data_IF_322006507084
#
_entry.id   IF_322006507084
#
_cell.length_a   1.000
_cell.length_b   1.000
_cell.length_c   1.000
_cell.angle_alpha   90.00
_cell.angle_beta   90.00
_cell.angle_gamma   90.00
#
_symmetry.space_group_name_H-M   'P 1'
#
loop_
_entity.id
_entity.type
_entity.pdbx_description
1 polymer ?
#
# COMPACT_ATOMS: atom_id res chain seq x y z
N UNK A 1 13.43 -3.88 -43.87
CA UNK A 1 12.70 -2.44 -43.99
C UNK A 1 11.40 -2.30 -43.61
N UNK A 2 10.51 -3.18 -44.58
CA UNK A 2 9.50 -2.81 -43.96
C UNK A 2 8.82 -4.17 -42.69
N UNK A 3 9.54 -5.19 -42.83
CA UNK A 3 9.72 -6.15 -41.42
C UNK A 3 10.18 -5.39 -40.16
N UNK A 4 11.25 -4.69 -40.15
CA UNK A 4 11.71 -4.16 -39.21
C UNK A 4 10.36 -3.25 -38.53
N UNK A 5 9.82 -2.02 -39.58
CA UNK A 5 8.98 -0.84 -38.96
C UNK A 5 8.11 -1.47 -38.58
N UNK A 6 6.98 -2.82 -39.05
CA UNK A 6 6.04 -3.79 -38.29
C UNK A 6 6.84 -3.95 -37.22
N UNK A 7 7.45 -4.55 -36.79
CA UNK A 7 7.84 -5.14 -35.00
C UNK A 7 8.23 -3.86 -34.37
N UNK A 8 8.90 -2.88 -34.95
CA UNK A 8 8.91 -1.65 -34.08
C UNK A 8 7.69 -1.12 -33.79
N UNK A 9 6.46 -0.64 -34.99
CA UNK A 9 5.61 0.03 -34.21
C UNK A 9 4.44 -0.91 -33.26
N UNK A 10 4.74 -2.05 -33.85
CA UNK A 10 3.83 -3.41 -32.58
C UNK A 10 4.05 -3.37 -30.80
N UNK A 11 5.88 -3.12 -30.82
CA UNK A 11 6.45 -2.91 -29.38
C UNK A 11 5.86 -1.26 -29.12
N UNK A 12 6.30 -0.21 -29.75
CA UNK A 12 5.69 1.06 -29.40
C UNK A 12 4.25 1.04 -28.99
N UNK A 13 3.51 0.83 -29.77
CA UNK A 13 1.94 0.41 -29.70
C UNK A 13 1.43 -0.45 -28.43
N UNK A 14 2.14 -1.22 -28.44
CA UNK A 14 1.53 -3.13 -27.71
C UNK A 14 0.66 -3.40 -28.38
N UNK A 15 1.04 -3.63 -29.74
CA UNK A 15 -0.30 -3.80 -30.49
C UNK A 15 0.36 -5.13 -31.58
N UNK A 16 -0.30 -6.48 -31.75
CA UNK A 16 0.39 -7.38 -32.49
C UNK A 16 0.74 -7.10 -33.67
N UNK A 17 2.17 -7.96 -34.10
CA UNK A 17 2.72 -7.54 -35.51
C UNK A 17 1.65 -7.67 -36.74
N UNK A 18 0.84 -8.50 -36.88
CA UNK A 18 0.21 -8.85 -37.68
C UNK A 18 -1.03 -7.97 -37.90
N UNK A 19 -1.22 -7.10 -36.85
CA UNK A 19 -2.45 -6.10 -37.29
C UNK A 19 -1.78 -4.49 -37.52
N UNK A 20 -0.72 -4.36 -37.25
CA UNK A 20 0.18 -3.06 -37.67
C UNK A 20 0.71 -3.62 -39.29
N UNK A 21 0.67 -4.61 -39.36
CA UNK A 21 1.36 -5.01 -40.94
C UNK A 21 1.05 -4.63 -42.06
N UNK A 22 -0.20 -4.11 -42.49
CA UNK A 22 -0.85 -3.99 -43.83
C UNK A 22 -1.06 -2.57 -43.59
N UNK A 23 -1.20 -1.89 -42.26
CA UNK A 23 -0.60 -0.50 -42.61
C UNK A 23 0.04 0.55 -42.65
N UNK A 24 1.64 -0.51 -42.35
CA UNK A 24 2.86 -0.22 -42.64
C UNK A 24 2.80 -0.70 -44.08
N UNK A 25 2.29 -1.32 -44.50
CA UNK A 25 2.89 -1.85 -46.08
C UNK A 25 1.87 -0.92 -47.02
N UNK A 26 0.60 -0.45 -46.68
CA UNK A 26 -0.32 0.56 -47.46
C UNK A 26 0.68 1.59 -47.26
N UNK A 27 0.91 2.09 -45.94
CA UNK A 27 1.85 3.80 -46.04
C UNK A 27 3.09 3.55 -47.18
N UNK A 28 3.86 2.58 -46.77
CA UNK A 28 5.07 2.29 -47.62
C UNK A 28 4.63 2.69 -48.92
N UNK A 29 3.98 1.78 -49.39
CA UNK A 29 3.01 1.77 -51.16
C UNK A 29 2.81 2.84 -51.19
N UNK A 30 2.01 3.63 -50.65
CA UNK A 30 1.65 4.78 -51.23
C UNK A 30 2.71 6.19 -51.15
N UNK A 31 3.43 5.87 -50.39
CA UNK A 31 4.45 7.23 -50.30
C UNK A 31 5.67 6.57 -51.68
N UNK A 32 6.15 5.36 -51.60
CA UNK A 32 6.62 4.67 -52.71
C UNK A 32 6.30 5.05 -54.21
N UNK A 33 4.76 5.18 -54.29
CA UNK A 33 4.11 5.22 -55.65
C UNK A 33 3.79 7.11 -56.02
N UNK A 34 4.19 8.00 -54.94
CA UNK A 34 4.00 9.06 -55.18
C UNK A 34 5.36 9.91 -55.30
N UNK A 35 6.20 9.31 -55.10
CA UNK A 35 7.49 9.70 -55.33
C UNK A 35 8.60 9.67 -56.81
N UNK A 36 8.83 10.75 -57.50
CA UNK A 36 9.26 11.12 -58.94
C UNK A 36 10.33 10.09 -58.77
N UNK A 37 11.27 9.98 -59.98
CA UNK A 37 12.68 9.34 -59.60
C UNK A 37 13.53 10.44 -59.42
N UNK A 38 13.52 11.76 -59.17
CA UNK A 38 14.31 12.63 -58.35
C UNK A 38 14.34 12.56 -57.14
N UNK A 39 13.25 12.43 -56.44
CA UNK A 39 13.54 12.50 -54.77
C UNK A 39 14.26 12.00 -54.04
N UNK A 40 15.00 9.96 -54.27
CA UNK A 40 15.84 9.53 -53.77
C UNK A 40 17.37 11.30 -53.35
N UNK A 41 18.13 11.64 -54.96
CA UNK A 41 18.70 12.74 -54.41
C UNK A 41 18.38 14.13 -53.07
N UNK A 42 16.87 14.24 -53.51
CA UNK A 42 16.61 15.32 -52.69
C UNK A 42 16.32 14.65 -50.81
N UNK A 43 15.98 13.58 -51.02
CA UNK A 43 15.99 13.05 -49.37
C UNK A 43 17.47 12.80 -48.81
N UNK A 44 18.34 12.13 -49.90
CA UNK A 44 19.61 12.23 -49.31
C UNK A 44 20.56 12.95 -48.76
N UNK A 45 20.39 14.46 -49.47
CA UNK A 45 20.24 16.06 -49.24
C UNK A 45 19.95 16.33 -47.97
N UNK A 46 18.86 16.09 -47.65
CA UNK A 46 17.82 16.75 -46.74
C UNK A 46 18.21 15.84 -45.08
N UNK A 47 18.35 14.47 -45.65
CA UNK A 47 18.37 13.38 -44.63
C UNK A 47 19.47 13.78 -43.61
N UNK A 48 20.84 13.63 -44.49
CA UNK A 48 21.65 13.70 -43.62
C UNK A 48 22.24 15.19 -43.28
N UNK A 49 21.63 16.37 -43.56
CA UNK A 49 21.59 17.53 -43.09
C UNK A 49 20.39 17.58 -41.84
N UNK A 50 19.26 17.32 -41.96
CA UNK A 50 18.65 17.13 -40.73
C UNK A 50 18.74 16.47 -39.33
N UNK A 51 19.87 14.91 -39.50
CA UNK A 51 20.51 14.85 -38.77
C UNK A 51 21.95 15.05 -37.60
N UNK A 52 22.11 16.22 -38.62
CA UNK A 52 23.63 17.03 -38.16
C UNK A 52 22.88 18.16 -37.27
N UNK A 53 21.96 18.97 -38.10
CA UNK A 53 21.20 20.33 -37.53
C UNK A 53 20.33 20.01 -36.27
N UNK A 54 20.10 18.83 -35.80
CA UNK A 54 19.56 18.19 -34.72
C UNK A 54 20.43 17.52 -33.51
N UNK A 55 21.89 17.32 -34.20
CA UNK A 55 22.85 16.65 -33.09
C UNK A 55 22.42 15.22 -32.80
N UNK A 56 22.07 14.19 -33.58
CA UNK A 56 21.80 13.29 -33.51
C UNK A 56 22.77 12.36 -32.88
N UNK A 57 22.31 11.33 -31.72
CA UNK A 57 23.49 10.38 -31.12
C UNK A 57 23.90 9.36 -32.53
N UNK A 58 25.41 9.42 -32.65
CA UNK A 58 25.83 8.74 -33.27
C UNK A 58 25.16 7.14 -33.32
N UNK A 59 24.74 6.85 -32.81
CA UNK A 59 24.29 5.34 -33.05
C UNK A 59 22.97 5.47 -33.76
N UNK A 60 21.99 6.42 -33.26
CA UNK A 60 21.13 6.67 -34.29
C UNK A 60 21.43 7.34 -36.00
N UNK A 61 22.81 8.10 -36.07
CA UNK A 61 23.23 8.28 -36.86
C UNK A 61 23.93 7.41 -38.00
N UNK A 62 24.38 6.03 -37.13
CA UNK A 62 24.77 4.68 -37.95
C UNK A 62 23.98 3.59 -38.67
N UNK A 63 22.82 3.75 -37.53
CA UNK A 63 21.73 2.66 -38.10
C UNK A 63 21.15 3.59 -39.23
N UNK A 64 20.52 4.87 -39.20
CA UNK A 64 19.40 5.56 -40.86
C UNK A 64 20.23 5.44 -41.71
N UNK A 65 22.03 5.42 -41.62
CA UNK A 65 23.04 5.49 -42.32
C UNK A 65 23.03 4.33 -43.25
N UNK A 66 22.96 3.46 -42.44
CA UNK A 66 22.97 2.09 -42.75
C UNK A 66 21.88 1.39 -43.62
N UNK A 67 20.69 2.33 -43.35
CA UNK A 67 19.72 2.32 -43.87
C UNK A 67 19.11 2.60 -45.19
N UNK A 68 20.38 3.73 -45.42
CA UNK A 68 20.20 4.39 -46.56
C UNK A 68 21.26 4.31 -47.29
N UNK A 69 22.50 3.22 -47.17
CA UNK A 69 22.95 2.76 -48.00
C UNK A 69 22.61 1.85 -49.07
N UNK A 70 21.66 1.35 -49.18
CA UNK A 70 20.74 0.17 -50.02
C UNK A 70 20.03 1.19 -51.10
N UNK A 71 19.87 2.66 -50.74
CA UNK A 71 19.88 3.32 -52.01
C UNK A 71 18.50 3.03 -52.88
N UNK A 72 17.65 2.49 -52.13
CA UNK A 72 16.49 2.66 -52.61
C UNK A 72 15.30 3.40 -51.36
N UNK A 73 14.17 3.79 -52.72
CA UNK A 73 13.04 4.60 -52.01
C UNK A 73 12.67 4.33 -50.39
N UNK A 74 12.19 2.67 -50.66
CA UNK A 74 12.06 2.43 -49.21
C UNK A 74 12.94 2.48 -48.05
N UNK A 75 14.34 2.39 -48.59
CA UNK A 75 15.31 2.82 -47.57
C UNK A 75 15.26 4.27 -46.86
N UNK A 76 15.76 5.04 -47.74
CA UNK A 76 15.18 6.23 -47.30
C UNK A 76 13.51 6.43 -46.81
N UNK A 77 12.32 6.43 -47.27
CA UNK A 77 11.32 6.56 -46.60
C UNK A 77 11.86 6.16 -45.08
N UNK A 78 12.05 4.55 -44.78
CA UNK A 78 12.79 4.36 -43.48
C UNK A 78 13.20 5.26 -42.76
N UNK A 79 14.31 5.53 -43.41
CA UNK A 79 15.51 6.17 -42.63
C UNK A 79 14.71 7.80 -42.13
N UNK A 80 14.15 8.58 -42.94
CA UNK A 80 13.15 9.51 -42.36
C UNK A 80 12.56 8.92 -41.37
N UNK A 81 11.57 7.91 -41.75
CA UNK A 81 10.51 7.84 -40.69
C UNK A 81 11.43 7.67 -39.14
N UNK A 82 12.04 6.79 -39.17
CA UNK A 82 13.50 6.81 -37.56
C UNK A 82 14.05 8.20 -37.35
N UNK A 83 14.27 9.02 -38.05
CA UNK A 83 14.94 10.50 -37.90
C UNK A 83 13.18 11.41 -37.17
N UNK A 84 12.49 11.20 -37.56
CA UNK A 84 11.03 12.07 -37.11
C UNK A 84 10.62 10.99 -36.03
N UNK A 85 10.50 9.69 -35.89
CA UNK A 85 10.42 8.87 -34.99
C UNK A 85 11.04 9.40 -33.63
N UNK A 86 12.47 9.16 -33.26
CA UNK A 86 13.35 10.00 -32.67
C UNK A 86 13.39 10.95 -32.13
N UNK A 87 12.40 11.90 -32.98
CA UNK A 87 12.27 13.73 -32.78
C UNK A 87 10.95 13.53 -32.12
N UNK A 88 10.34 12.38 -32.35
CA UNK A 88 9.18 13.11 -31.55
C UNK A 88 9.24 12.33 -30.31
N UNK A 89 9.88 11.45 -30.12
CA UNK A 89 9.76 10.53 -28.28
C UNK A 89 11.33 11.92 -27.75
N UNK A 90 11.99 12.23 -28.56
CA UNK A 90 12.76 13.82 -27.59
C UNK A 90 11.73 14.35 -27.37
N UNK A 91 11.10 15.32 -27.95
CA UNK A 91 10.67 16.17 -27.78
C UNK A 91 9.79 15.85 -26.53
N UNK A 92 8.60 14.73 -26.63
CA UNK A 92 8.06 13.89 -25.89
C UNK A 92 8.57 13.87 -24.66
N UNK A 93 10.23 13.71 -24.66
CA UNK A 93 10.47 13.49 -23.14
C UNK A 93 10.66 15.09 -22.54
N UNK A 94 11.39 15.89 -23.40
CA UNK A 94 11.58 17.10 -22.84
C UNK A 94 10.41 18.27 -22.63
N UNK A 95 9.26 17.85 -23.52
CA UNK A 95 8.22 18.35 -23.33
C UNK A 95 7.57 17.79 -21.32
N UNK A 96 7.63 16.66 -20.92
CA UNK A 96 7.24 15.98 -19.95
C UNK A 96 8.50 16.63 -18.85
N UNK A 97 9.46 16.73 -19.05
CA UNK A 97 10.26 17.80 -17.75
C UNK A 97 9.89 19.05 -17.75
N UNK A 98 9.94 19.60 -19.11
CA UNK A 98 9.17 21.14 -19.07
C UNK A 98 7.78 21.51 -17.98
N UNK A 99 6.81 20.33 -18.47
CA UNK A 99 5.93 20.28 -17.74
C UNK A 99 5.92 19.79 -16.06
N UNK A 100 6.64 19.17 -15.68
CA UNK A 100 6.87 18.55 -14.79
C UNK A 100 7.59 19.90 -13.71
N UNK A 101 8.70 20.83 -14.56
CA UNK A 101 9.55 22.08 -13.85
C UNK A 101 8.30 23.38 -13.69
N UNK A 102 7.18 23.33 -14.74
CA UNK A 102 6.55 24.04 -14.63
C UNK A 102 5.14 24.07 -13.61
N UNK A 103 5.06 22.29 -13.32
CA UNK A 103 4.18 21.92 -12.03
C UNK A 103 4.46 22.28 -10.96
N UNK A 104 5.98 21.96 -10.60
CA UNK A 104 6.40 22.17 -9.45
C UNK A 104 7.05 23.95 -8.91
N UNK A 105 7.13 24.80 -9.70
CA UNK A 105 7.01 26.29 -9.65
C UNK A 105 5.71 26.53 -9.35
N UNK A 106 4.53 26.16 -9.80
CA UNK A 106 3.50 26.61 -9.55
C UNK A 106 2.68 26.06 -8.31
N UNK A 107 3.15 24.41 -7.98
CA UNK A 107 3.30 23.91 -6.98
C UNK A 107 3.99 25.04 -5.80
N UNK A 108 4.63 25.42 -5.52
CA UNK A 108 5.75 25.88 -4.67
C UNK A 108 5.15 27.48 -4.37
N UNK A 109 4.56 28.04 -6.03
CA UNK A 109 3.81 29.87 -5.67
C UNK A 109 2.67 29.26 -5.15
N UNK A 110 1.35 28.38 -5.33
CA UNK A 110 0.19 28.02 -4.92
C UNK A 110 0.02 27.29 -3.87
N UNK A 111 0.79 26.57 -3.58
CA UNK A 111 0.88 25.72 -2.70
C UNK A 111 -0.36 25.04 -2.30
N UNK A 112 -1.28 24.35 -3.67
CA UNK A 112 -2.69 23.88 -4.03
C UNK A 112 -2.67 22.53 -3.02
N UNK A 113 -1.56 21.73 -2.25
CA UNK A 113 -2.01 20.50 -1.71
C UNK A 113 -1.84 20.59 -0.26
N UNK A 114 -3.64 19.65 -0.77
CA UNK A 114 -3.89 19.88 0.61
C UNK A 114 -3.44 18.54 1.20
N UNK A 115 -3.72 18.66 2.97
CA UNK A 115 -3.01 17.67 3.36
C UNK A 115 -3.36 16.11 3.24
N UNK A 116 -3.31 15.10 3.81
CA UNK A 116 -4.09 13.81 3.79
C UNK A 116 -4.82 13.98 4.72
N UNK A 117 -6.34 13.50 4.33
CA UNK A 117 -7.23 13.17 5.45
C UNK A 117 -6.98 12.57 6.75
N UNK A 118 -6.25 11.56 5.91
CA UNK A 118 -5.82 10.97 7.30
C UNK A 118 -4.69 11.67 8.15
N UNK A 119 -3.73 12.01 7.66
CA UNK A 119 -2.98 13.29 8.61
C UNK A 119 -4.01 14.41 9.69
N UNK A 120 -4.71 14.67 8.73
CA UNK A 120 -5.33 15.87 9.50
C UNK A 120 -6.30 14.95 10.73
N UNK A 121 -7.05 14.36 10.55
CA UNK A 121 -7.64 13.26 11.50
C UNK A 121 -6.58 12.99 12.85
N UNK A 122 -5.56 12.31 12.37
CA UNK A 122 -4.45 12.31 13.16
C UNK A 122 -3.81 13.29 14.08
N UNK A 123 -3.70 14.34 13.28
CA UNK A 123 -3.73 15.91 14.13
C UNK A 123 -4.64 16.39 14.88
N UNK A 124 -6.00 16.17 14.70
CA UNK A 124 -7.32 16.12 15.74
C UNK A 124 -6.77 15.30 16.99
N UNK A 125 -6.68 14.11 16.91
CA UNK A 125 -6.17 13.53 18.26
C UNK A 125 -4.97 14.02 18.61
N UNK A 126 -4.22 14.54 18.34
CA UNK A 126 -3.10 15.30 19.04
C UNK A 126 -3.19 16.44 19.81
N UNK A 127 -4.25 17.01 18.79
CA UNK A 127 -4.26 18.41 19.38
C UNK A 127 -6.09 18.65 19.07
N UNK A 128 -6.78 18.46 20.07
CA UNK A 128 -8.20 19.22 19.75
C UNK A 128 -8.67 20.13 19.51
N UNK A 129 -7.91 21.26 20.15
CA UNK A 129 -8.03 22.73 19.85
C UNK A 129 -8.71 22.88 18.47
N UNK A 130 -7.66 22.16 17.73
CA UNK A 130 -8.02 22.51 15.77
C UNK A 130 -8.94 21.65 14.92
N UNK A 131 -10.25 21.68 15.81
CA UNK A 131 -11.00 20.88 15.29
C UNK A 131 -11.78 21.32 14.07
N UNK A 132 -12.10 23.00 14.19
CA UNK A 132 -13.12 23.57 13.40
C UNK A 132 -12.24 23.30 12.48
N UNK A 133 -10.22 24.07 12.11
CA UNK A 133 -9.92 24.39 11.13
C UNK A 133 -9.46 22.73 10.27
N UNK A 134 -9.90 21.90 10.96
CA UNK A 134 -9.65 20.45 10.37
C UNK A 134 -10.60 19.96 9.42
N UNK A 135 -12.17 20.52 10.46
CA UNK A 135 -13.01 19.57 9.66
C UNK A 135 -13.51 21.13 8.40
N UNK A 136 -12.50 22.04 8.08
CA UNK A 136 -12.47 22.86 7.12
C UNK A 136 -11.56 22.19 6.06
N UNK A 137 -10.43 21.39 6.33
CA UNK A 137 -9.29 20.91 5.44
C UNK A 137 -10.08 19.96 4.76
N UNK A 138 -10.87 18.75 5.70
CA UNK A 138 -11.45 18.06 4.99
C UNK A 138 -12.69 18.17 4.39
N UNK A 139 -13.29 19.28 4.57
CA UNK A 139 -14.19 19.86 3.01
C UNK A 139 -13.75 20.48 1.94
N UNK A 140 -12.25 20.53 1.75
CA UNK A 140 -11.84 20.96 0.68
C UNK A 140 -11.87 19.54 0.07
N UNK A 141 -11.48 18.66 0.39
CA UNK A 141 -11.39 17.39 0.09
C UNK A 141 -13.06 16.93 -0.43
N UNK A 142 -13.82 17.78 -0.53
CA UNK A 142 -14.95 17.34 -0.80
C UNK A 142 -15.82 16.40 0.56
N UNK A 143 -15.58 16.12 1.19
CA UNK A 143 -16.34 15.45 2.54
C UNK A 143 -17.48 16.31 3.02
N UNK A 144 -18.17 16.04 2.90
CA UNK A 144 -19.87 16.50 3.43
C UNK A 144 -19.68 16.31 5.48
N UNK A 145 -20.04 17.13 6.55
CA UNK A 145 -20.00 16.86 7.88
C UNK A 145 -20.40 15.47 8.05
N UNK A 146 -21.30 14.78 7.87
CA UNK A 146 -22.05 13.70 8.33
C UNK A 146 -21.07 12.42 7.85
N UNK A 147 -19.92 12.96 7.04
CA UNK A 147 -18.67 11.84 6.58
C UNK A 147 -17.59 12.06 7.48
N UNK A 148 -17.33 13.72 7.68
CA UNK A 148 -16.17 14.08 8.44
C UNK A 148 -16.40 13.48 10.01
N UNK A 149 -17.66 13.47 10.39
CA UNK A 149 -17.85 12.75 11.65
C UNK A 149 -17.68 11.40 11.69
N UNK A 150 -18.31 11.06 10.51
CA UNK A 150 -17.80 9.48 10.14
C UNK A 150 -16.48 8.92 10.39
N UNK A 151 -15.64 9.89 9.32
CA UNK A 151 -14.32 9.05 8.71
C UNK A 151 -12.86 9.65 10.83
N UNK A 152 -13.73 10.78 11.87
CA UNK A 152 -12.77 10.78 13.04
C UNK A 152 -13.74 10.11 13.98
N UNK A 153 -14.68 9.46 13.74
CA UNK A 153 -15.29 8.42 15.13
C UNK A 153 -14.51 7.04 14.37
N UNK A 154 -14.41 6.28 13.42
CA UNK A 154 -13.69 5.13 12.56
C UNK A 154 -12.17 5.41 12.89
N UNK A 155 -11.47 6.41 12.81
CA UNK A 155 -10.06 6.56 12.97
C UNK A 155 -9.56 6.70 14.32
N UNK A 156 -10.50 6.87 15.61
CA UNK A 156 -10.95 6.91 16.27
C UNK A 156 -10.06 5.58 17.38
N UNK A 157 -9.03 5.33 17.70
CA UNK A 157 -8.08 4.09 18.51
C UNK A 157 -8.86 3.84 19.70
N UNK A 158 -9.39 2.55 19.75
CA UNK A 158 -10.16 1.95 20.09
C UNK A 158 -9.26 0.81 21.24
N UNK A 159 -9.15 0.69 22.59
CA UNK A 159 -8.86 -0.35 23.65
C UNK A 159 -9.12 -1.50 22.86
N UNK A 160 -7.82 -2.49 22.36
CA UNK A 160 -7.69 -3.58 22.02
C UNK A 160 -8.28 -4.52 23.39
N UNK A 161 -8.65 -5.88 22.37
CA UNK A 161 -9.24 -6.69 23.36
C UNK A 161 -8.35 -7.55 24.29
N UNK A 162 -7.32 -7.49 24.42
CA UNK A 162 -6.24 -7.68 25.71
C UNK A 162 -6.92 -6.34 26.84
N UNK A 163 -6.72 -5.33 26.42
CA UNK A 163 -7.00 -3.92 27.51
C UNK A 163 -8.12 -4.60 28.06
N UNK A 164 -9.12 -4.74 26.83
CA UNK A 164 -10.85 -5.03 27.17
C UNK A 164 -11.14 -6.49 27.89
N UNK A 165 -10.21 -7.21 28.44
CA UNK A 165 -10.32 -8.22 28.77
C UNK A 165 -9.50 -7.92 30.19
N UNK A 166 -8.46 -6.95 30.71
CA UNK A 166 -7.87 -6.81 31.35
C UNK A 166 -8.92 -5.40 32.57
N UNK A 167 -9.76 -4.84 31.78
CA UNK A 167 -10.44 -4.21 32.11
C UNK A 167 -11.91 -4.42 33.15
N UNK A 168 -12.28 -5.61 32.41
CA UNK A 168 -13.34 -6.83 32.79
C UNK A 168 -12.91 -7.26 34.26
N UNK A 169 -11.46 -7.81 34.12
CA UNK A 169 -10.90 -8.91 35.07
C UNK A 169 -11.01 -7.94 36.30
N UNK A 170 -10.94 -6.32 35.77
CA UNK A 170 -10.45 -5.44 37.16
C UNK A 170 -11.16 -4.85 37.25
N UNK A 171 -12.26 -5.03 37.25
CA UNK A 171 -13.93 -5.06 37.31
C UNK A 171 -14.16 -3.23 36.71
N UNK A 172 -13.59 -2.65 36.07
CA UNK A 172 -13.62 -1.30 35.66
C UNK A 172 -14.73 -1.04 34.44
N UNK A 173 -14.84 -2.61 33.46
CA UNK A 173 -16.33 -2.44 33.21
C UNK A 173 -16.99 -3.88 33.01
N UNK A 174 -18.43 -3.52 32.69
CA UNK A 174 -19.07 -4.75 32.59
C UNK A 174 -19.61 -5.75 31.79
N UNK A 175 -19.97 -7.21 31.72
CA UNK A 175 -19.88 -7.78 30.48
C UNK A 175 -20.21 -6.97 29.24
N UNK A 176 -21.34 -6.62 29.14
CA UNK A 176 -22.09 -5.65 28.79
C UNK A 176 -21.16 -4.67 27.55
N UNK A 177 -20.62 -4.09 28.75
CA UNK A 177 -18.96 -3.32 27.51
C UNK A 177 -18.07 -3.79 27.15
N UNK A 178 -17.68 -4.93 27.85
CA UNK A 178 -17.12 -5.89 27.41
C UNK A 178 -17.38 -6.85 25.68
N UNK A 179 -18.46 -6.74 25.77
CA UNK A 179 -19.24 -7.56 24.76
C UNK A 179 -19.59 -6.47 22.93
N UNK A 180 -19.95 -5.23 24.23
CA UNK A 180 -19.65 -4.37 23.23
C UNK A 180 -18.54 -3.85 22.87
N UNK A 181 -17.39 -3.77 23.51
CA UNK A 181 -15.73 -3.50 22.88
C UNK A 181 -15.48 -4.62 21.71
N UNK A 182 -16.00 -5.37 21.98
CA UNK A 182 -15.60 -7.12 21.28
C UNK A 182 -16.09 -6.67 19.55
N UNK A 183 -17.32 -6.55 19.91
CA UNK A 183 -18.05 -6.45 18.32
C UNK A 183 -17.66 -5.39 17.97
N UNK A 184 -16.93 -3.69 18.35
CA UNK A 184 -16.63 -2.94 17.63
C UNK A 184 -15.18 -3.90 16.53
N UNK A 185 -14.18 -4.74 17.15
CA UNK A 185 -13.34 -5.43 15.93
C UNK A 185 -13.82 -6.34 15.15
N UNK A 186 -15.71 -6.55 15.37
CA UNK A 186 -16.12 -7.66 13.97
C UNK A 186 -16.37 -8.91 15.39
N UNK A 187 -15.82 -9.23 16.43
CA UNK A 187 -16.44 -10.63 16.50
C UNK A 187 -17.80 -11.15 16.96
N UNK A 188 -18.22 -12.28 16.73
CA UNK A 188 -19.93 -12.58 17.19
C UNK A 188 -20.02 -13.45 18.34
N UNK A 189 -21.29 -13.33 19.03
CA UNK A 189 -21.66 -13.46 19.93
C UNK A 189 -20.94 -14.88 20.63
N UNK A 190 -20.77 -15.62 19.66
CA UNK A 190 -20.12 -17.01 19.97
C UNK A 190 -18.13 -16.80 20.13
N UNK A 191 -17.97 -16.14 19.43
CA UNK A 191 -16.80 -15.85 19.31
C UNK A 191 -16.28 -15.25 20.64
N UNK A 192 -17.16 -14.25 21.13
CA UNK A 192 -17.04 -13.46 22.37
C UNK A 192 -17.13 -14.43 23.73
N UNK A 193 -17.80 -15.39 24.02
CA UNK A 193 -17.82 -16.50 24.56
C UNK A 193 -16.71 -17.52 24.66
N UNK A 194 -16.40 -17.98 23.67
CA UNK A 194 -15.16 -18.31 23.46
C UNK A 194 -13.60 -17.86 23.96
N UNK A 195 -13.51 -16.62 23.47
CA UNK A 195 -12.71 -15.76 24.28
C UNK A 195 -12.45 -14.87 25.57
N UNK A 196 -13.62 -15.11 26.11
CA UNK A 196 -14.12 -15.19 27.74
C UNK A 196 -13.58 -16.58 28.49
N UNK A 197 -13.59 -17.72 28.06
CA UNK A 197 -12.72 -19.11 28.32
C UNK A 197 -11.15 -18.74 28.54
N UNK A 198 -10.39 -17.72 27.34
CA UNK A 198 -8.99 -17.82 27.58
C UNK A 198 -8.81 -16.60 28.87
N UNK A 199 -9.64 -15.91 29.48
CA UNK A 199 -9.43 -14.85 30.28
C UNK A 199 -8.61 -15.35 31.79
N UNK A 200 -9.24 -16.73 31.95
CA UNK A 200 -8.59 -17.67 33.04
C UNK A 200 -7.39 -18.96 32.48
N UNK A 201 -6.36 -18.32 31.64
CA UNK A 201 -5.50 -19.60 31.10
C UNK A 201 -4.97 -20.52 32.40
N UNK A 202 -4.94 -21.81 32.04
CA UNK A 202 -4.24 -22.95 32.69
C UNK A 202 -2.75 -22.48 33.24
N UNK A 203 -2.16 -22.70 34.00
CA UNK A 203 -1.22 -22.61 34.40
C UNK A 203 0.21 -23.32 33.46
N UNK A 204 1.44 -22.87 33.08
CA UNK A 204 2.46 -23.75 32.59
C UNK A 204 2.55 -24.64 32.93
N UNK A 205 3.11 -25.87 32.34
CA UNK A 205 3.78 -26.95 32.43
C UNK A 205 5.14 -27.29 33.89
N UNK A 206 5.39 -26.34 33.42
CA UNK A 206 6.26 -26.54 34.73
C UNK A 206 5.51 -25.87 36.54
N UNK A 207 4.80 -24.97 36.48
CA UNK A 207 3.80 -25.07 37.68
C UNK A 207 2.85 -25.97 37.88
N UNK A 208 2.20 -26.27 36.98
CA UNK A 208 1.61 -27.88 36.66
C UNK A 208 2.45 -28.87 37.59
N UNK A 209 3.31 -29.29 36.98
CA UNK A 209 4.48 -30.12 37.41
C UNK A 209 4.85 -29.92 39.43
N UNK A 210 5.10 -28.55 39.25
CA UNK A 210 4.89 -28.10 40.32
C UNK A 210 4.61 -28.56 41.42
N UNK A 211 2.64 -27.95 41.34
CA UNK A 211 1.65 -28.60 42.25
C UNK A 211 1.25 -29.91 42.26
N UNK A 212 1.75 -30.71 41.00
CA UNK A 212 1.77 -31.94 41.49
C UNK A 212 2.56 -32.92 42.42
N UNK A 213 3.94 -32.26 42.12
CA UNK A 213 4.72 -33.02 43.23
C UNK A 213 4.79 -31.81 44.64
N UNK A 214 4.50 -31.13 45.02
CA UNK A 214 3.63 -30.54 46.24
C UNK A 214 2.58 -31.33 46.41
N UNK A 215 1.30 -31.85 45.67
CA UNK A 215 0.56 -32.34 46.45
C UNK A 215 -0.39 -31.57 46.68
N UNK A 216 -0.56 -30.46 45.55
CA UNK A 216 -1.62 -29.04 45.59
C UNK A 216 -2.95 -29.70 44.86
N UNK A 217 -3.10 -31.40 44.02
CA UNK A 217 -4.17 -31.01 43.37
C UNK A 217 -4.99 -32.09 44.49
N UNK A 218 -4.61 -32.77 45.53
CA UNK A 218 -4.99 -33.80 46.26
C UNK A 218 -5.81 -32.61 47.84
N UNK A 219 -7.27 -32.56 47.54
CA UNK A 219 -7.65 -31.99 48.80
C UNK A 219 -7.79 -32.13 50.35
N UNK A 220 -7.48 -33.75 50.14
CA UNK A 220 -7.40 -34.11 51.44
C UNK A 220 -5.59 -33.56 52.25
N UNK A 221 -4.34 -33.59 51.34
CA UNK A 221 -3.45 -33.45 51.98
C UNK A 221 -3.47 -31.46 51.88
N UNK A 222 -4.18 -30.98 51.20
CA UNK A 222 -4.22 -29.62 51.41
C UNK A 222 -5.30 -29.15 52.51
N UNK A 223 -6.11 -30.05 53.05
CA UNK A 223 -6.59 -29.77 54.74
C UNK A 223 -5.83 -30.40 55.66
N UNK A 224 -5.12 -31.39 55.46
CA UNK A 224 -4.28 -32.05 56.44
C UNK A 224 -3.53 -31.51 56.93
N UNK A 225 -2.62 -30.88 56.00
CA UNK A 225 -1.76 -29.70 56.74
C UNK A 225 -2.08 -28.15 56.52
N UNK A 226 -3.30 -27.72 56.54
CA UNK A 226 -3.69 -26.95 56.36
C UNK A 226 -3.20 -25.76 55.17
N UNK A 227 -3.15 -25.90 54.22
CA UNK A 227 -1.77 -25.42 53.05
C UNK A 227 -2.76 -23.82 53.05
N UNK A 228 -3.88 -23.90 53.06
CA UNK A 228 -4.84 -22.75 52.57
C UNK A 228 -4.55 -21.49 54.24
N UNK A 229 -4.55 -21.89 54.89
CA UNK A 229 -4.84 -21.18 56.29
C UNK A 229 -4.28 -20.08 56.57
N UNK A 230 -2.95 -19.51 55.95
CA UNK A 230 -2.51 -18.52 55.81
C UNK A 230 -2.88 -17.69 54.63
N UNK A 231 -3.74 -18.27 53.74
CA UNK A 231 -4.50 -17.60 51.96
C UNK A 231 -4.57 -16.23 52.15
N UNK A 232 -3.98 -14.93 52.06
CA UNK A 232 -4.21 -13.84 52.37
C UNK A 232 -5.41 -13.38 51.60
N UNK A 233 -6.52 -12.26 51.85
CA UNK A 233 -7.75 -12.13 50.95
C UNK A 233 -7.35 -11.43 49.87
N UNK A 234 -6.25 -10.63 50.00
CA UNK A 234 -5.81 -10.09 49.11
C UNK A 234 -4.81 -10.33 47.58
N UNK A 235 -4.56 -11.54 48.15
CA UNK A 235 -3.78 -12.73 47.24
C UNK A 235 -4.71 -13.33 46.06
N UNK A 236 -5.90 -13.10 47.20
CA UNK A 236 -7.45 -14.23 45.82
C UNK A 236 -7.67 -12.61 45.06
N UNK A 237 -7.99 -11.40 45.81
CA UNK A 237 -8.22 -10.33 44.73
C UNK A 237 -7.13 -10.18 43.54
N UNK A 238 -5.86 -10.07 43.78
CA UNK A 238 -5.04 -9.60 42.95
C UNK A 238 -5.06 -10.66 41.87
N UNK A 239 -5.06 -12.12 42.47
CA UNK A 239 -5.30 -13.00 41.40
C UNK A 239 -6.35 -13.34 40.67
N UNK A 240 -7.38 -12.96 40.74
CA UNK A 240 -8.79 -12.71 40.40
C UNK A 240 -8.51 -11.64 38.89
N UNK A 241 -7.53 -10.17 39.30
CA UNK A 241 -7.80 -9.29 38.46
C UNK A 241 -6.35 -9.55 37.67
N UNK A 242 -5.63 -10.83 37.63
CA UNK A 242 -4.73 -10.98 36.80
C UNK A 242 -5.28 -11.94 35.69
N UNK A 243 -6.34 -12.60 36.06
CA UNK A 243 -7.08 -13.83 35.07
C UNK A 243 -6.98 -15.10 35.70
N UNK A 244 -6.37 -15.26 37.37
CA UNK A 244 -6.24 -16.46 37.87
C UNK A 244 -7.73 -17.11 38.37
N UNK A 245 -7.88 -17.91 37.82
CA UNK A 245 -9.14 -18.95 38.46
C UNK A 245 -8.80 -19.03 40.08
N UNK A 246 -10.51 -18.56 40.72
CA UNK A 246 -10.04 -19.55 42.21
C UNK A 246 -8.92 -20.63 42.63
N UNK A 247 -9.88 -21.72 41.56
CA UNK A 247 -9.17 -23.45 41.76
C UNK A 247 -7.42 -22.99 41.36
N UNK A 248 -7.32 -22.39 40.28
CA UNK A 248 -5.44 -21.98 40.03
C UNK A 248 -4.92 -21.58 41.49
N UNK A 249 -5.36 -20.02 41.85
CA UNK A 249 -4.82 -19.52 43.10
C UNK A 249 -4.55 -20.20 43.95
N UNK A 250 -5.59 -20.99 44.73
CA UNK A 250 -5.60 -21.76 45.54
C UNK A 250 -4.23 -23.00 45.24
N UNK A 251 -4.22 -23.68 44.15
CA UNK A 251 -3.30 -24.05 43.62
C UNK A 251 -1.61 -23.63 44.13
N UNK A 252 -1.51 -22.55 43.45
CA UNK A 252 -0.66 -21.50 43.56
C UNK A 252 -0.37 -21.67 44.80
N UNK A 253 -0.88 -21.49 45.73
CA UNK A 253 -0.73 -20.82 47.29
C UNK A 253 -0.12 -21.94 47.66
N UNK A 254 -1.24 -23.32 47.68
CA UNK A 254 -0.36 -24.73 48.84
C UNK A 254 0.77 -25.51 47.77
N UNK A 255 0.95 -24.97 46.71
CA UNK A 255 2.20 -25.44 46.02
C UNK A 255 3.93 -24.56 46.66
N UNK A 256 3.47 -23.59 47.48
CA UNK A 256 4.38 -22.44 48.01
C UNK A 256 5.20 -23.13 49.15
N UNK A 257 4.85 -24.11 50.02
CA UNK A 257 5.26 -24.49 51.09
C UNK A 257 5.87 -26.00 50.69
#
# INVERSE_FOLDING_TARGET
IKIFFTEMWAGVWSVEPHTASPLIQVLFSVLESNFESGAIDYFRTHLTKTMDDMDFPDSIKTVVNKLASDNTKGAYIGAYFLVYFYYFQFIGQHANVASQLATHHWNQEYKPTLPDPMSLILGLFRDPGDETRIKEELAKHGYNEERIDTLIKTSKTIPSPDEYKHLFLRGEITDEELNAGYKKYGFTDTEIEHLKTLFYPIPNYPDLVRMAVREAFYPEYVEEYGLLNELPAQFMEYAKKQGLSEEWAKHFWSSHW
#
